data_IF_155528474432
#
_entry.id   IF_155528474432
#
_cell.length_a   1.000
_cell.length_b   1.000
_cell.length_c   1.000
_cell.angle_alpha   90.00
_cell.angle_beta   90.00
_cell.angle_gamma   90.00
#
_symmetry.space_group_name_H-M   'P 1'
#
loop_
_entity.id
_entity.type
_entity.pdbx_description
1 polymer ?
#
# COMPACT_ATOMS: atom_id res chain seq x y z
N UNK A 1 -30.24 -66.89 17.50
CA UNK A 1 -29.22 -65.80 18.25
C UNK A 1 -29.43 -64.36 17.48
N UNK A 2 -30.91 -64.18 17.29
CA UNK A 2 -31.09 -62.71 17.96
C UNK A 2 -30.59 -61.60 17.24
N UNK A 3 -31.25 -60.53 16.32
CA UNK A 3 -32.75 -60.44 16.41
C UNK A 3 -32.59 -58.83 16.25
N UNK A 4 -33.04 -58.28 15.21
CA UNK A 4 -33.76 -57.19 14.79
C UNK A 4 -34.33 -56.15 16.11
N UNK A 5 -34.22 -55.77 16.43
CA UNK A 5 -35.22 -54.75 17.40
C UNK A 5 -35.58 -53.56 16.44
N UNK A 6 -37.00 -53.49 16.62
CA UNK A 6 -38.06 -53.37 15.99
C UNK A 6 -38.45 -51.31 15.11
N UNK A 7 -39.23 -51.92 14.17
CA UNK A 7 -39.71 -50.43 13.64
C UNK A 7 -40.60 -49.62 14.54
N UNK A 8 -40.50 -48.77 14.53
CA UNK A 8 -41.29 -47.84 15.18
C UNK A 8 -42.08 -46.79 14.93
N UNK A 9 -43.45 -47.50 15.01
CA UNK A 9 -44.45 -46.43 14.49
C UNK A 9 -44.72 -45.12 14.39
N UNK A 10 -45.20 -44.41 13.67
CA UNK A 10 -45.58 -43.17 13.10
C UNK A 10 -46.95 -42.93 14.39
N UNK A 11 -46.78 -41.76 14.99
CA UNK A 11 -47.91 -40.99 16.04
C UNK A 11 -47.48 -39.58 15.37
N UNK A 12 -48.93 -39.16 15.63
CA UNK A 12 -49.36 -38.09 14.65
C UNK A 12 -48.84 -36.33 14.29
N UNK A 13 -49.27 -35.90 12.90
CA UNK A 13 -48.63 -34.35 13.34
C UNK A 13 -49.61 -33.65 13.82
N UNK A 14 -48.79 -33.27 14.71
CA UNK A 14 -49.12 -31.54 15.32
C UNK A 14 -48.36 -30.02 15.22
N UNK A 15 -48.45 -29.88 14.03
CA UNK A 15 -48.79 -28.15 13.85
C UNK A 15 -46.99 -27.49 14.88
N UNK A 16 -46.48 -26.82 14.10
CA UNK A 16 -45.86 -25.29 14.74
C UNK A 16 -44.52 -25.20 13.54
N UNK A 17 -44.71 -24.69 12.02
CA UNK A 17 -43.73 -23.58 11.84
C UNK A 17 -42.44 -24.04 11.79
N UNK A 18 -41.95 -25.18 10.46
CA UNK A 18 -40.68 -25.20 10.52
C UNK A 18 -40.07 -24.19 9.40
N UNK A 19 -39.50 -22.87 10.15
CA UNK A 19 -39.04 -21.81 9.47
C UNK A 19 -37.59 -22.58 9.11
N UNK A 20 -36.95 -22.63 8.09
CA UNK A 20 -35.54 -23.51 7.90
C UNK A 20 -34.86 -22.05 8.11
N UNK A 21 -33.88 -22.82 9.39
CA UNK A 21 -32.89 -21.73 9.78
C UNK A 21 -31.90 -21.80 9.18
N UNK A 22 -31.07 -20.59 8.76
CA UNK A 22 -30.58 -20.21 8.07
C UNK A 22 -28.96 -20.46 9.34
N UNK A 23 -27.93 -20.38 8.99
CA UNK A 23 -26.55 -20.89 9.57
C UNK A 23 -26.06 -19.48 10.11
N UNK A 24 -27.06 -19.49 11.56
CA UNK A 24 -26.63 -18.83 12.68
C UNK A 24 -25.02 -18.34 13.12
N UNK A 25 -24.78 -17.61 13.49
CA UNK A 25 -23.07 -17.14 14.05
C UNK A 25 -23.32 -17.87 15.27
N UNK A 26 -21.59 -18.62 15.42
CA UNK A 26 -21.22 -19.23 16.52
C UNK A 26 -21.74 -18.28 18.18
N UNK A 27 -22.00 -18.85 19.37
CA UNK A 27 -22.52 -17.88 20.01
C UNK A 27 -21.53 -17.32 20.52
N UNK A 28 -21.48 -16.14 21.26
CA UNK A 28 -19.91 -15.21 21.62
C UNK A 28 -19.30 -15.44 22.29
N UNK A 29 -19.86 -17.08 23.19
CA UNK A 29 -18.87 -17.41 24.26
C UNK A 29 -17.77 -18.93 23.79
N UNK A 30 -18.11 -18.72 21.89
CA UNK A 30 -16.54 -19.82 21.28
C UNK A 30 -15.83 -19.10 21.27
N UNK A 31 -15.48 -17.90 21.75
CA UNK A 31 -14.00 -17.30 22.03
C UNK A 31 -13.14 -17.35 23.01
N UNK A 32 -13.46 -18.31 23.88
CA UNK A 32 -12.76 -17.95 25.25
C UNK A 32 -11.75 -19.02 25.31
N UNK A 33 -11.88 -20.26 24.55
CA UNK A 33 -10.86 -21.38 24.54
C UNK A 33 -9.60 -20.78 23.92
N UNK A 34 -9.62 -19.79 23.22
CA UNK A 34 -7.99 -19.22 22.69
C UNK A 34 -7.74 -18.16 23.05
N UNK A 35 -8.13 -17.65 23.72
CA UNK A 35 -7.76 -16.56 24.99
C UNK A 35 -6.95 -17.02 25.86
N UNK A 36 -7.06 -18.01 26.52
CA UNK A 36 -6.41 -18.27 27.38
C UNK A 36 -5.19 -19.26 27.42
N UNK A 37 -3.77 -18.85 26.58
CA UNK A 37 -2.84 -19.69 26.06
C UNK A 37 -2.49 -18.28 25.34
N UNK A 38 -2.89 -17.05 25.45
CA UNK A 38 -2.04 -15.54 25.42
C UNK A 38 -1.23 -14.99 26.53
N UNK A 39 -0.27 -15.62 26.95
CA UNK A 39 0.57 -15.16 28.00
C UNK A 39 0.34 -13.15 27.70
N UNK A 40 0.38 -12.80 28.90
CA UNK A 40 -0.12 -11.30 28.93
C UNK A 40 1.38 -10.29 28.55
N UNK A 41 0.71 -9.33 27.78
CA UNK A 41 1.62 -7.99 27.79
C UNK A 41 2.45 -7.44 29.18
N UNK A 42 3.48 -7.40 29.17
CA UNK A 42 4.67 -7.21 30.49
C UNK A 42 4.17 -5.40 30.27
N UNK A 43 3.77 -4.84 31.19
CA UNK A 43 3.34 -3.31 31.53
C UNK A 43 4.55 -2.48 31.06
N UNK A 44 4.71 -1.56 30.06
CA UNK A 44 5.60 -0.30 30.21
C UNK A 44 5.18 0.47 30.79
N UNK A 45 6.04 1.10 31.46
CA UNK A 45 6.13 2.12 31.90
C UNK A 45 5.48 3.73 31.48
N UNK A 46 4.38 4.20 32.29
CA UNK A 46 4.22 5.07 32.12
C UNK A 46 5.23 6.18 32.33
N UNK A 47 6.08 7.16 31.49
CA UNK A 47 6.80 8.45 32.03
C UNK A 47 6.32 9.16 30.89
N UNK A 48 5.62 10.29 31.51
CA UNK A 48 4.96 12.17 30.59
C UNK A 48 6.38 12.49 30.67
N UNK A 49 6.59 12.71 29.54
CA UNK A 49 7.74 14.28 29.12
C UNK A 49 6.95 14.57 28.05
N UNK A 50 6.43 16.18 28.74
CA UNK A 50 5.62 16.88 27.71
C UNK A 50 6.92 18.00 27.42
N UNK A 51 6.88 17.99 26.12
CA UNK A 51 8.23 18.81 25.11
C UNK A 51 7.24 19.77 24.11
N UNK A 52 7.46 20.75 23.60
CA UNK A 52 6.56 21.38 23.00
C UNK A 52 6.76 21.23 21.65
N UNK A 53 5.81 21.22 20.28
CA UNK A 53 5.18 21.39 19.22
C UNK A 53 6.09 22.20 18.58
N UNK A 54 7.62 21.38 17.88
CA UNK A 54 8.12 22.10 16.98
C UNK A 54 7.70 21.59 15.52
N UNK A 55 7.84 22.88 14.03
CA UNK A 55 7.12 22.39 12.84
C UNK A 55 7.73 21.19 12.47
N UNK A 56 6.79 20.28 11.72
CA UNK A 56 7.30 19.23 10.75
C UNK A 56 8.51 20.04 9.89
N UNK A 57 9.16 19.85 9.35
CA UNK A 57 10.13 20.35 8.12
C UNK A 57 9.29 19.67 6.84
N UNK A 58 8.61 20.66 5.99
CA UNK A 58 8.13 20.87 4.75
C UNK A 58 9.32 20.18 3.81
N UNK A 59 9.39 18.92 3.49
CA UNK A 59 9.97 18.77 2.28
C UNK A 59 9.37 17.21 1.82
N UNK A 60 8.47 17.01 1.43
CA UNK A 60 8.64 15.65 0.96
C UNK A 60 8.46 16.24 -0.85
N UNK A 61 9.40 15.32 -1.40
CA UNK A 61 10.02 15.84 -2.75
C UNK A 61 8.79 15.73 -3.76
N UNK A 62 8.67 16.59 -4.43
CA UNK A 62 7.87 17.02 -5.46
C UNK A 62 8.02 16.57 -6.53
N UNK A 63 7.20 15.67 -7.84
CA UNK A 63 7.88 15.39 -8.95
C UNK A 63 7.50 16.69 -9.91
N UNK A 64 8.84 17.28 -9.94
CA UNK A 64 8.33 18.69 -11.18
C UNK A 64 9.79 18.33 -11.89
N UNK A 65 9.68 17.86 -13.27
CA UNK A 65 10.06 17.61 -15.01
C UNK A 65 11.51 18.03 -14.81
N UNK A 66 12.59 16.94 -15.11
CA UNK A 66 13.63 17.43 -15.85
C UNK A 66 15.25 16.88 -14.79
N UNK A 67 15.68 15.76 -14.61
CA UNK A 67 16.66 15.29 -14.07
C UNK A 67 17.18 15.60 -12.43
N UNK A 68 16.05 15.91 -11.45
CA UNK A 68 16.49 15.67 -9.97
C UNK A 68 15.51 14.29 -9.96
N UNK A 69 16.84 13.49 -9.19
CA UNK A 69 16.49 12.04 -8.55
C UNK A 69 16.40 12.80 -7.36
N UNK A 70 15.63 12.00 -6.33
CA UNK A 70 15.57 12.88 -4.71
C UNK A 70 16.82 12.15 -4.41
N UNK A 71 17.52 13.47 -3.29
CA UNK A 71 18.68 13.11 -3.02
C UNK A 71 18.94 11.65 -2.36
N UNK A 72 20.27 11.26 -2.51
CA UNK A 72 20.26 9.47 -1.83
C UNK A 72 20.88 9.81 -0.34
N UNK A 73 19.81 9.13 0.52
CA UNK A 73 19.89 9.63 2.24
C UNK A 73 20.48 7.94 2.56
N UNK A 74 21.57 8.20 3.42
CA UNK A 74 22.65 7.56 4.22
C UNK A 74 22.33 7.53 5.34
N UNK A 75 21.96 6.13 6.37
CA UNK A 75 22.33 6.53 7.55
C UNK A 75 23.31 5.37 8.01
N UNK A 76 24.20 6.43 8.98
CA UNK A 76 25.69 5.78 9.01
C UNK A 76 25.49 6.00 10.35
N UNK A 77 25.85 4.15 11.06
CA UNK A 77 26.01 3.86 12.45
C UNK A 77 27.39 3.48 12.74
N UNK A 78 27.55 4.55 13.70
CA UNK A 78 29.09 4.54 13.79
C UNK A 78 29.32 5.23 15.52
N UNK A 79 30.01 4.87 16.08
CA UNK A 79 30.16 5.58 17.92
C UNK A 79 31.14 5.92 17.64
N UNK A 80 32.55 5.76 16.36
CA UNK A 80 33.39 6.48 16.69
C UNK A 80 33.21 8.28 16.30
N UNK A 81 33.30 9.35 16.58
CA UNK A 81 33.28 10.24 16.29
C UNK A 81 33.59 11.13 14.76
N UNK A 82 35.12 10.53 15.08
CA UNK A 82 35.96 10.88 13.68
C UNK A 82 36.09 10.07 12.47
N UNK A 83 35.94 8.70 12.29
CA UNK A 83 34.95 7.87 11.63
C UNK A 83 33.29 8.00 10.66
N UNK A 84 32.91 8.79 12.03
CA UNK A 84 31.46 9.43 11.41
C UNK A 84 31.37 10.74 10.70
N UNK A 85 32.29 11.69 10.93
CA UNK A 85 32.47 12.67 10.49
C UNK A 85 33.60 12.37 8.91
N UNK A 86 34.47 11.26 8.97
CA UNK A 86 34.66 11.04 7.60
C UNK A 86 33.93 10.47 6.66
N UNK A 87 32.39 9.95 7.34
CA UNK A 87 31.63 9.27 5.86
C UNK A 87 31.00 10.32 5.99
N UNK A 88 30.57 11.04 6.69
CA UNK A 88 29.54 12.24 6.42
C UNK A 88 30.03 13.51 6.03
N UNK A 89 31.01 13.99 5.54
CA UNK A 89 32.09 14.74 5.14
C UNK A 89 32.31 14.06 2.90
N UNK A 90 32.52 12.99 3.58
CA UNK A 90 32.74 12.20 1.70
C UNK A 90 31.42 11.90 1.41
N UNK A 91 30.60 11.51 1.95
CA UNK A 91 29.11 11.71 1.38
C UNK A 91 28.51 12.56 0.73
N UNK A 92 28.51 13.69 2.58
CA UNK A 92 27.99 14.79 1.71
C UNK A 92 28.28 15.51 0.89
N UNK A 93 29.90 15.51 0.50
CA UNK A 93 30.57 16.59 -0.39
C UNK A 93 29.92 15.56 -2.13
N UNK A 94 29.47 14.51 -1.91
CA UNK A 94 29.21 14.09 -2.94
C UNK A 94 27.35 14.03 -3.23
N UNK A 95 26.50 15.00 -2.48
CA UNK A 95 25.41 15.53 -2.63
C UNK A 95 24.74 14.14 -1.72
N UNK A 96 25.02 13.39 -1.05
CA UNK A 96 24.03 12.66 -0.61
C UNK A 96 23.93 13.10 0.97
N UNK A 97 22.36 13.15 1.20
CA UNK A 97 22.15 13.44 2.68
C UNK A 97 22.51 12.38 3.83
N UNK A 98 23.13 12.71 4.69
CA UNK A 98 23.91 11.59 5.81
C UNK A 98 23.19 12.49 6.96
N UNK A 99 22.68 11.25 7.59
CA UNK A 99 21.98 11.14 9.29
C UNK A 99 23.11 10.18 10.64
N UNK A 100 23.34 10.39 11.07
CA UNK A 100 24.38 9.84 12.02
C UNK A 100 23.66 9.54 12.99
N UNK A 101 24.31 8.12 13.13
CA UNK A 101 23.77 7.28 14.65
C UNK A 101 24.37 7.14 15.16
N UNK A 102 25.09 7.37 17.01
CA UNK A 102 25.88 6.36 17.50
C UNK A 102 25.76 5.72 18.78
N UNK A 103 24.48 5.92 18.73
CA UNK A 103 23.62 5.27 20.02
C UNK A 103 22.50 3.84 19.43
N UNK A 104 22.82 2.77 19.73
CA UNK A 104 21.51 1.94 19.31
C UNK A 104 19.82 2.41 19.66
N UNK A 105 20.08 2.98 20.73
CA UNK A 105 18.29 3.15 21.07
C UNK A 105 17.87 4.25 20.29
N UNK A 106 18.74 4.87 19.46
CA UNK A 106 17.95 5.78 18.19
C UNK A 106 17.86 5.38 16.83
N UNK A 107 18.58 4.38 16.71
CA UNK A 107 18.69 3.68 15.72
C UNK A 107 17.13 3.42 14.84
N UNK A 108 16.27 2.71 15.43
CA UNK A 108 14.70 2.67 14.95
C UNK A 108 13.83 4.21 14.43
N UNK A 109 13.84 4.86 16.09
CA UNK A 109 13.26 6.44 15.61
C UNK A 109 14.20 7.26 14.25
N UNK A 110 15.46 6.63 14.15
CA UNK A 110 15.93 7.76 12.54
C UNK A 110 15.37 6.90 11.55
N UNK A 111 15.34 5.64 11.60
CA UNK A 111 14.89 4.86 10.54
C UNK A 111 13.79 5.47 9.82
N UNK A 112 12.65 5.44 10.98
CA UNK A 112 11.49 5.57 10.31
C UNK A 112 11.25 7.27 10.18
N UNK A 113 12.37 8.13 10.88
CA UNK A 113 12.16 9.40 10.66
C UNK A 113 12.99 10.08 9.14
N UNK A 114 14.04 9.42 8.86
CA UNK A 114 14.95 9.76 8.06
C UNK A 114 14.67 9.30 7.10
N UNK A 115 13.83 7.53 6.95
CA UNK A 115 13.93 7.23 5.54
C UNK A 115 14.91 6.39 4.73
N UNK A 116 16.13 6.25 5.16
CA UNK A 116 17.38 6.05 4.33
C UNK A 116 17.04 5.26 3.29
N UNK A 117 18.19 5.64 1.73
CA UNK A 117 17.76 4.67 0.70
C UNK A 117 18.77 3.23 1.23
N UNK A 118 20.07 3.57 2.26
CA UNK A 118 20.93 2.68 2.60
C UNK A 118 21.35 2.95 3.90
N UNK A 119 21.57 1.86 4.75
CA UNK A 119 22.27 1.78 5.91
C UNK A 119 24.28 1.32 5.86
N UNK A 120 24.86 1.93 6.46
CA UNK A 120 26.31 1.90 6.19
C UNK A 120 26.87 1.65 7.92
N UNK A 121 27.11 0.60 8.56
CA UNK A 121 26.96 0.04 9.90
C UNK A 121 28.34 -0.59 10.12
N UNK A 122 28.80 0.08 11.44
CA UNK A 122 30.27 -0.27 11.92
C UNK A 122 29.90 -1.98 12.54
N UNK A 123 30.73 -2.59 12.57
CA UNK A 123 30.54 -3.94 13.10
C UNK A 123 31.09 -3.96 14.12
N UNK A 124 31.44 -3.06 14.62
CA UNK A 124 32.69 -2.84 16.51
C UNK A 124 32.11 -1.86 17.20
N UNK A 125 31.08 -1.89 17.46
CA UNK A 125 30.20 -0.67 18.66
C UNK A 125 30.19 -0.97 20.00
N UNK A 126 30.56 -0.29 20.77
CA UNK A 126 30.34 -0.75 22.30
C UNK A 126 28.42 -0.71 22.56
N UNK A 127 28.25 -1.84 23.27
CA UNK A 127 26.55 -1.88 23.63
C UNK A 127 25.69 -2.98 22.74
N UNK A 128 25.89 -2.90 21.61
CA UNK A 128 25.06 -3.25 20.78
C UNK A 128 26.20 -3.40 19.49
N UNK A 129 26.22 -5.03 19.25
CA UNK A 129 27.32 -5.31 17.72
C UNK A 129 26.20 -4.70 16.67
N UNK A 130 26.94 -4.49 15.94
CA UNK A 130 26.70 -3.84 14.24
C UNK A 130 25.57 -5.45 13.73
N UNK A 131 25.98 -6.54 14.11
CA UNK A 131 25.21 -7.61 13.49
C UNK A 131 23.88 -7.34 14.30
N UNK A 132 23.77 -7.46 15.69
CA UNK A 132 22.56 -7.41 16.10
C UNK A 132 21.49 -6.66 15.86
N UNK A 133 22.04 -5.01 15.66
CA UNK A 133 21.20 -4.06 14.99
C UNK A 133 20.69 -4.44 13.32
N UNK A 134 21.51 -4.96 13.17
CA UNK A 134 21.46 -5.31 11.63
C UNK A 134 19.87 -6.37 11.70
N UNK A 135 19.87 -7.53 12.83
CA UNK A 135 18.68 -8.35 12.96
C UNK A 135 17.78 -7.32 13.21
N UNK A 136 17.84 -6.68 14.08
CA UNK A 136 16.80 -6.10 14.65
C UNK A 136 16.06 -5.06 13.40
N UNK A 137 16.55 -4.44 12.67
CA UNK A 137 16.23 -3.96 11.34
C UNK A 137 15.62 -4.74 10.29
N UNK A 138 16.39 -5.99 10.13
CA UNK A 138 15.20 -7.34 9.27
C UNK A 138 14.29 -7.56 10.25
N UNK A 139 13.93 -7.74 11.34
CA UNK A 139 12.59 -7.87 11.78
C UNK A 139 11.51 -6.90 11.71
N UNK A 140 11.95 -5.66 11.14
CA UNK A 140 11.04 -4.83 10.40
C UNK A 140 10.47 -4.78 9.38
N UNK A 141 9.35 -5.84 8.33
CA UNK A 141 9.33 -5.44 7.60
C UNK A 141 8.99 -4.28 6.16
N UNK A 142 8.73 -3.16 6.81
CA UNK A 142 9.17 -2.01 6.22
C UNK A 142 10.57 -1.44 5.64
N UNK A 143 11.46 -2.10 6.52
CA UNK A 143 12.95 -1.80 6.30
C UNK A 143 13.73 -2.93 5.40
N UNK A 144 12.83 -4.12 5.19
CA UNK A 144 13.61 -5.24 4.08
C UNK A 144 14.17 -4.98 3.08
N UNK A 145 13.31 -3.92 2.47
CA UNK A 145 14.24 -3.45 1.20
C UNK A 145 15.28 -2.98 1.45
N UNK A 146 15.71 -1.92 2.36
CA UNK A 146 16.88 -0.75 2.67
C UNK A 146 18.00 -1.92 2.62
N UNK A 147 19.19 -1.58 2.10
CA UNK A 147 20.18 -2.13 1.64
C UNK A 147 21.58 -1.49 3.17
N UNK A 148 22.27 -2.70 3.67
CA UNK A 148 22.24 -2.45 4.87
C UNK A 148 23.86 -2.74 4.45
N UNK A 149 24.85 -2.39 4.38
CA UNK A 149 26.56 -2.17 4.03
C UNK A 149 27.68 -2.28 5.62
N UNK A 150 27.87 -3.06 5.66
CA UNK A 150 29.01 -2.94 6.95
C UNK A 150 30.57 -2.33 6.53
N UNK A 151 30.79 -1.17 7.46
CA UNK A 151 31.96 -1.25 7.18
C UNK A 151 32.75 -1.26 8.24
N UNK A 152 34.04 -2.38 7.81
CA UNK A 152 34.47 -2.46 8.69
C UNK A 152 36.12 -2.83 8.53
N UNK A 153 37.00 -2.91 9.77
CA UNK A 153 38.49 -2.42 9.60
C UNK A 153 38.80 -4.59 9.82
N UNK A 154 38.11 -5.19 10.09
CA UNK A 154 38.42 -6.48 11.21
C UNK A 154 39.04 -7.50 9.12
N UNK A 155 40.41 -7.98 9.37
CA UNK A 155 40.55 -9.08 8.13
C UNK A 155 40.01 -10.16 8.29
N UNK A 156 39.23 -10.31 9.48
CA UNK A 156 38.43 -12.05 9.39
C UNK A 156 37.47 -12.65 8.52
N UNK A 157 37.73 -13.58 8.08
CA UNK A 157 37.19 -13.63 7.03
C UNK A 157 35.86 -14.69 7.34
N UNK A 158 35.85 -14.66 8.62
CA UNK A 158 34.88 -15.95 9.61
C UNK A 158 33.82 -14.50 9.55
N UNK A 159 33.97 -13.68 10.54
CA UNK A 159 33.20 -12.37 10.44
C UNK A 159 32.91 -12.11 9.66
N UNK A 160 33.65 -11.55 8.19
CA UNK A 160 32.65 -11.69 7.22
C UNK A 160 31.80 -12.12 6.77
N UNK A 161 32.10 -13.26 6.60
CA UNK A 161 30.43 -14.39 6.78
C UNK A 161 29.59 -14.26 7.63
N UNK A 162 30.16 -13.94 8.58
CA UNK A 162 28.72 -13.95 10.06
C UNK A 162 27.78 -12.40 9.73
N UNK A 163 28.43 -11.17 8.94
CA UNK A 163 27.94 -10.14 8.64
C UNK A 163 27.08 -10.48 7.74
N UNK A 164 27.19 -11.40 6.38
CA UNK A 164 26.39 -11.53 5.43
C UNK A 164 25.13 -13.22 6.03
N UNK A 165 25.42 -13.90 6.65
CA UNK A 165 24.39 -14.12 7.51
C UNK A 165 23.53 -13.88 8.28
N UNK A 166 23.90 -12.65 8.70
CA UNK A 166 23.01 -11.86 9.12
C UNK A 166 21.80 -10.83 8.75
N UNK A 167 21.99 -11.33 7.19
CA UNK A 167 21.14 -10.33 6.39
C UNK A 167 21.47 -9.13 6.22
N UNK A 168 23.13 -8.51 5.71
CA UNK A 168 23.66 -7.48 5.25
C UNK A 168 23.91 -7.88 3.90
N UNK A 169 23.77 -6.83 2.89
CA UNK A 169 23.71 -6.99 1.55
C UNK A 169 25.12 -6.90 1.16
N UNK A 170 26.05 -6.61 1.69
CA UNK A 170 27.88 -6.42 1.59
C UNK A 170 28.40 -5.93 3.16
N UNK A 171 29.71 -5.86 2.92
CA UNK A 171 30.79 -5.15 3.11
C UNK A 171 32.25 -4.39 2.88
N UNK A 172 32.33 -3.58 3.39
CA UNK A 172 33.53 -2.90 3.27
C UNK A 172 34.45 -2.45 4.12
N UNK A 173 36.25 -2.99 3.31
CA UNK A 173 37.00 -2.89 4.35
C UNK A 173 37.73 -1.68 4.82
N UNK A 174 38.01 -1.34 5.99
CA UNK A 174 38.72 -0.04 6.06
C UNK A 174 40.36 -0.55 6.20
N UNK A 175 40.87 0.71 5.67
CA UNK A 175 40.69 1.58 5.17
C UNK A 175 40.33 2.00 3.57
N UNK A 176 38.97 2.60 3.89
CA UNK A 176 38.42 2.45 1.82
C UNK A 176 38.63 4.31 1.98
N UNK A 177 39.27 4.23 1.00
CA UNK A 177 39.39 5.56 0.03
C UNK A 177 37.74 6.05 -0.18
N UNK A 178 37.66 7.42 -0.25
CA UNK A 178 36.28 8.42 -0.41
C UNK A 178 35.48 7.99 -1.70
N UNK A 179 36.71 7.97 -2.87
CA UNK A 179 35.82 7.70 -4.34
C UNK A 179 35.18 6.12 -4.14
N UNK A 180 35.67 5.06 -3.30
CA UNK A 180 35.18 3.54 -3.32
C UNK A 180 33.96 4.04 -2.46
N UNK A 181 34.36 4.71 -1.30
CA UNK A 181 32.91 4.60 -0.26
C UNK A 181 31.65 5.26 -1.31
N UNK A 182 31.91 6.61 -1.80
CA UNK A 182 31.22 7.33 -2.64
C UNK A 182 30.46 6.23 -3.97
N UNK A 183 31.56 5.27 -4.92
CA UNK A 183 30.98 4.50 -5.67
C UNK A 183 29.85 3.44 -5.37
N UNK A 184 30.53 2.41 -4.36
CA UNK A 184 29.58 1.90 -3.49
C UNK A 184 28.59 1.74 -3.12
N UNK A 185 28.05 3.15 -2.41
CA UNK A 185 26.84 3.31 -1.64
C UNK A 185 26.01 4.24 -3.06
N UNK A 186 26.55 4.70 -4.03
CA UNK A 186 25.71 4.81 -5.07
C UNK A 186 25.65 4.37 -5.80
N UNK A 187 25.60 3.04 -6.21
CA UNK A 187 25.95 1.46 -7.07
C UNK A 187 24.86 0.69 -6.34
N UNK A 188 25.14 0.73 -4.83
CA UNK A 188 23.90 -0.16 -4.15
C UNK A 188 21.98 0.51 -3.69
N UNK A 189 22.44 2.04 -3.73
CA UNK A 189 21.25 2.46 -3.66
C UNK A 189 20.82 2.71 -5.09
N UNK A 190 21.25 2.83 -6.22
CA UNK A 190 20.53 2.83 -7.74
C UNK A 190 20.26 1.21 -7.78
N UNK A 191 20.61 0.36 -7.40
CA UNK A 191 20.28 -0.86 -7.45
C UNK A 191 18.94 -1.18 -6.92
N UNK A 192 19.07 -0.75 -5.25
CA UNK A 192 17.94 -1.22 -4.90
C UNK A 192 16.65 0.04 -5.02
N UNK A 193 16.80 0.77 -5.86
CA UNK A 193 15.36 1.70 -5.91
C UNK A 193 15.34 1.15 -7.71
N UNK A 194 16.13 0.70 -8.43
CA UNK A 194 15.91 0.27 -9.68
C UNK A 194 14.80 -1.45 -9.25
N UNK A 195 15.11 -2.22 -8.41
CA UNK A 195 14.60 -3.33 -8.02
C UNK A 195 13.25 -3.08 -7.19
N UNK A 196 13.11 -1.74 -6.17
CA UNK A 196 11.97 -1.12 -5.97
C UNK A 196 10.98 -0.89 -7.00
N UNK A 197 11.53 -0.13 -8.16
CA UNK A 197 11.13 0.26 -9.47
C UNK A 197 9.87 -1.36 -10.42
N UNK A 198 11.15 -1.94 -10.72
CA UNK A 198 10.64 -3.10 -11.56
C UNK A 198 9.51 -3.89 -10.10
N UNK A 199 9.49 -4.21 -8.81
CA UNK A 199 8.57 -4.72 -8.27
C UNK A 199 7.34 -4.33 -8.38
N UNK A 200 7.80 -2.67 -8.37
CA UNK A 200 5.96 -1.54 -8.23
C UNK A 200 5.65 -1.93 -9.57
N UNK A 201 6.27 -1.96 -10.84
CA UNK A 201 5.99 -2.21 -12.05
C UNK A 201 5.52 -3.56 -12.71
N UNK A 202 6.32 -4.96 -11.89
CA UNK A 202 5.29 -6.30 -11.85
C UNK A 202 4.64 -6.79 -11.16
N UNK A 203 4.50 -5.97 -10.10
CA UNK A 203 2.90 -6.00 -9.35
C UNK A 203 1.76 -4.92 -9.47
N UNK A 204 2.09 -3.88 -11.12
CA UNK A 204 1.05 -3.14 -10.84
C UNK A 204 0.19 -3.74 -11.60
N UNK A 205 -0.02 -4.83 -12.46
CA UNK A 205 -0.98 -5.47 -12.72
C UNK A 205 -1.50 -6.95 -12.23
N UNK A 206 -2.57 -7.18 -12.03
CA UNK A 206 -3.34 -8.33 -11.97
C UNK A 206 -2.81 -9.61 -13.13
N UNK A 207 -2.05 -10.66 -13.22
CA UNK A 207 -1.90 -11.24 -14.10
C UNK A 207 -2.97 -11.93 -14.75
N UNK A 208 -4.23 -12.45 -14.28
CA UNK A 208 -5.13 -13.04 -14.17
C UNK A 208 -6.16 -12.09 -14.92
N UNK A 209 -6.20 -10.75 -14.77
CA UNK A 209 -7.29 -10.29 -15.25
C UNK A 209 -6.61 -9.36 -16.34
N UNK A 210 -5.68 -8.97 -16.05
CA UNK A 210 -4.66 -7.69 -16.63
C UNK A 210 -5.36 -6.41 -16.42
N UNK A 211 -5.83 -5.86 -15.43
CA UNK A 211 -5.68 -4.89 -14.55
C UNK A 211 -4.98 -4.36 -14.10
N UNK A 212 -4.81 -3.38 -13.28
CA UNK A 212 -3.96 -2.59 -12.34
C UNK A 212 -4.25 -3.11 -11.06
N UNK A 213 -3.47 -3.58 -10.22
CA UNK A 213 -3.94 -4.29 -9.01
C UNK A 213 -4.82 -2.51 -7.76
N UNK A 214 -5.02 -3.15 -7.08
CA UNK A 214 -5.98 -2.12 -5.91
C UNK A 214 -4.67 -1.37 -5.34
N UNK A 215 -4.10 -2.19 -4.90
CA UNK A 215 -2.85 -1.48 -4.20
C UNK A 215 -1.91 -0.65 -5.16
N UNK A 216 -1.88 -0.73 -6.41
CA UNK A 216 -0.75 0.14 -7.49
C UNK A 216 -1.78 0.94 -7.74
N UNK A 217 -3.50 1.62 -7.63
CA UNK A 217 -3.79 2.67 -8.27
C UNK A 217 -4.08 3.57 -6.60
N UNK A 218 -4.24 2.87 -5.71
CA UNK A 218 -4.18 3.26 -4.43
C UNK A 218 -2.69 3.88 -4.14
N UNK A 219 -1.78 3.33 -4.06
CA UNK A 219 -0.56 4.08 -4.23
C UNK A 219 -0.44 5.59 -5.14
N UNK A 220 -0.90 5.18 -6.59
CA UNK A 220 -0.80 6.53 -7.13
C UNK A 220 -1.37 7.84 -6.63
N UNK A 221 -3.12 7.28 -6.26
CA UNK A 221 -3.65 8.36 -5.28
C UNK A 221 -3.00 9.36 -4.26
N UNK A 222 -2.23 7.99 -3.79
CA UNK A 222 -1.72 8.35 -2.09
C UNK A 222 -0.52 9.76 -2.79
N UNK A 223 0.55 9.32 -3.96
CA UNK A 223 1.33 10.06 -4.21
C UNK A 223 0.92 11.28 -5.23
N UNK A 224 -0.49 11.10 -5.53
CA UNK A 224 -0.85 12.22 -6.23
C UNK A 224 -1.28 13.51 -5.14
N UNK A 225 -1.51 13.01 -3.83
CA UNK A 225 -2.25 13.56 -2.95
C UNK A 225 -0.50 14.26 -2.10
N UNK A 226 0.30 13.19 -1.43
CA UNK A 226 1.46 14.04 -1.03
C UNK A 226 2.48 14.93 -1.87
N UNK A 227 2.22 14.51 -3.38
CA UNK A 227 2.85 15.58 -4.16
C UNK A 227 2.15 17.28 -4.17
N UNK A 228 0.74 17.49 -3.91
CA UNK A 228 -0.23 18.11 -4.39
C UNK A 228 -0.41 18.10 -5.72
N UNK A 229 -0.30 17.33 -6.29
CA UNK A 229 -0.45 17.12 -8.25
C UNK A 229 -2.07 17.48 -7.98
N UNK A 230 -2.48 17.95 -9.02
CA UNK A 230 -3.84 18.20 -9.66
C UNK A 230 -4.15 17.15 -10.29
N UNK A 231 -5.81 16.51 -10.37
CA UNK A 231 -5.93 15.57 -10.21
C UNK A 231 -7.26 15.28 -9.47
N UNK A 232 -7.42 13.50 -9.52
CA UNK A 232 -8.69 13.27 -9.26
C UNK A 232 -8.69 11.55 -8.96
N UNK A 233 -9.90 10.98 -8.81
CA UNK A 233 -9.80 9.76 -8.32
C UNK A 233 -11.55 9.75 -9.07
N UNK A 234 -11.65 8.23 -9.42
CA UNK A 234 -13.55 8.10 -9.89
C UNK A 234 -13.36 7.01 -9.75
N UNK A 235 -14.65 6.41 -9.05
CA UNK A 235 -15.26 5.24 -8.94
C UNK A 235 -16.53 4.69 -9.79
N UNK A 236 -16.44 3.50 -10.23
CA UNK A 236 -17.28 2.83 -11.18
C UNK A 236 -17.89 1.59 -10.85
N UNK A 237 -19.28 2.07 -10.69
CA UNK A 237 -20.32 0.74 -10.23
C UNK A 237 -21.12 0.27 -11.14
N UNK A 238 -21.22 -1.20 -11.32
CA UNK A 238 -21.91 -1.53 -12.45
C UNK A 238 -23.25 -1.88 -11.96
N UNK A 239 -24.56 -1.62 -11.97
CA UNK A 239 -25.39 -1.23 -11.48
C UNK A 239 -26.40 -2.43 -11.92
N UNK A 240 -27.20 -3.12 -11.06
CA UNK A 240 -28.02 -4.43 -11.45
C UNK A 240 -27.23 -5.47 -11.08
N UNK A 241 -25.77 -5.78 -9.99
CA UNK A 241 -24.95 -6.72 -10.20
C UNK A 241 -25.64 -8.12 -9.24
N UNK A 242 -26.47 -8.13 -9.04
CA UNK A 242 -27.30 -9.08 -7.77
C UNK A 242 -28.18 -9.76 -9.21
N UNK A 243 -28.82 -9.33 -9.82
CA UNK A 243 -29.79 -9.55 -11.13
C UNK A 243 -28.86 -10.18 -12.10
N UNK A 244 -27.30 -9.41 -12.39
CA UNK A 244 -26.69 -9.98 -13.71
C UNK A 244 -26.07 -11.23 -12.55
N UNK A 245 -25.80 -11.47 -11.80
CA UNK A 245 -25.25 -12.64 -11.24
C UNK A 245 -25.84 -13.69 -11.05
N UNK A 246 -27.43 -13.50 -10.43
CA UNK A 246 -28.12 -15.09 -10.66
C UNK A 246 -28.83 -15.13 -11.88
N UNK A 247 -28.85 -14.01 -12.86
CA UNK A 247 -29.13 -14.76 -14.66
C UNK A 247 -28.13 -15.05 -15.44
N UNK A 248 -26.63 -15.12 -15.05
CA UNK A 248 -25.75 -16.22 -15.94
C UNK A 248 -24.81 -16.75 -15.10
N UNK A 249 -25.17 -16.96 -13.58
CA UNK A 249 -24.32 -17.40 -12.97
C UNK A 249 -22.70 -16.83 -12.37
N UNK A 250 -22.43 -17.99 -11.75
CA UNK A 250 -21.01 -16.86 -11.09
C UNK A 250 -19.77 -17.01 -12.10
N UNK A 251 -19.73 -17.75 -13.02
CA UNK A 251 -18.77 -17.84 -14.18
C UNK A 251 -19.14 -17.06 -15.34
N UNK A 252 -20.59 -16.62 -16.00
CA UNK A 252 -20.92 -15.71 -16.78
C UNK A 252 -20.57 -14.39 -16.09
N UNK A 253 -21.18 -14.08 -14.86
CA UNK A 253 -20.46 -12.79 -14.30
C UNK A 253 -19.45 -12.33 -14.02
N UNK A 254 -18.62 -13.12 -13.78
CA UNK A 254 -17.15 -12.79 -13.30
C UNK A 254 -16.83 -12.57 -14.87
N UNK A 255 -16.87 -13.50 -16.10
CA UNK A 255 -16.33 -13.23 -17.27
C UNK A 255 -16.58 -11.63 -18.17
N UNK A 256 -18.01 -11.15 -17.64
CA UNK A 256 -18.63 -9.95 -17.78
C UNK A 256 -17.67 -8.95 -17.31
N UNK A 257 -17.84 -9.42 -15.59
CA UNK A 257 -17.09 -8.10 -15.18
C UNK A 257 -15.65 -7.76 -15.96
N UNK A 258 -14.98 -9.40 -15.79
CA UNK A 258 -13.62 -9.36 -16.21
C UNK A 258 -13.69 -8.26 -17.77
N UNK A 259 -14.73 -8.58 -18.96
CA UNK A 259 -14.44 -7.74 -19.80
C UNK A 259 -14.87 -6.00 -19.53
N UNK A 260 -15.52 -5.91 -18.42
CA UNK A 260 -15.77 -4.48 -18.49
C UNK A 260 -14.30 -3.93 -17.92
N UNK A 261 -13.87 -4.82 -17.02
CA UNK A 261 -12.52 -3.57 -16.16
C UNK A 261 -11.46 -4.06 -17.40
N UNK A 262 -11.53 -5.01 -18.56
CA UNK A 262 -10.75 -4.48 -19.28
C UNK A 262 -11.14 -3.18 -20.64
N UNK A 263 -12.27 -3.08 -20.62
CA UNK A 263 -12.81 -1.70 -21.36
C UNK A 263 -12.67 -0.45 -20.82
N UNK A 264 -12.95 -0.89 -19.46
CA UNK A 264 -12.50 0.54 -18.39
C UNK A 264 -11.31 0.78 -18.61
N UNK A 265 -10.12 -0.17 -18.22
CA UNK A 265 -8.69 -0.15 -18.35
C UNK A 265 -8.44 1.06 -19.72
N UNK A 266 -8.85 0.01 -21.05
CA UNK A 266 -8.50 1.02 -22.14
C UNK A 266 -9.16 2.00 -22.16
N UNK A 267 -10.56 3.05 -22.10
CA UNK A 267 -10.93 4.17 -21.69
C UNK A 267 -10.32 5.13 -20.57
N UNK A 268 -9.82 4.13 -19.85
CA UNK A 268 -9.04 5.14 -18.89
C UNK A 268 -7.48 5.64 -19.58
N UNK A 269 -7.23 4.82 -19.88
CA UNK A 269 -5.66 4.78 -20.38
C UNK A 269 -5.05 6.04 -20.70
N UNK A 270 -3.69 6.22 -20.02
CA UNK A 270 -3.21 5.85 -20.15
C UNK A 270 -3.30 5.67 -18.04
N UNK A 271 -4.20 6.15 -17.73
CA UNK A 271 -4.69 6.33 -16.25
C UNK A 271 -4.85 5.15 -15.64
N UNK A 272 -4.71 4.45 -14.44
CA UNK A 272 -4.28 3.01 -13.97
C UNK A 272 -5.79 2.98 -13.35
N UNK A 273 -6.25 1.59 -13.67
CA UNK A 273 -7.71 1.17 -13.62
C UNK A 273 -7.72 -0.20 -12.45
N UNK A 274 -8.07 -0.32 -11.72
CA UNK A 274 -8.54 -1.78 -10.75
C UNK A 274 -9.98 -2.19 -10.52
N UNK A 275 -9.79 -3.20 -10.60
CA UNK A 275 -11.39 -3.77 -10.07
C UNK A 275 -11.41 -3.93 -8.14
N UNK A 276 -12.09 -3.21 -7.64
CA UNK A 276 -12.11 -3.23 -5.89
C UNK A 276 -13.00 -4.21 -5.51
N UNK A 277 -13.98 -4.70 -6.19
CA UNK A 277 -15.08 -5.98 -5.79
C UNK A 277 -15.79 -6.31 -7.02
N UNK A 278 -16.78 -6.99 -6.36
CA UNK A 278 -17.69 -7.34 -7.45
C UNK A 278 -18.39 -7.18 -8.71
N UNK A 279 -18.80 -5.44 -8.38
CA UNK A 279 -19.30 -4.54 -9.54
C UNK A 279 -18.69 -3.30 -9.50
N UNK A 280 -17.87 -3.32 -8.31
CA UNK A 280 -17.03 -1.75 -9.27
C UNK A 280 -15.05 -1.72 -9.13
N UNK A 281 -15.31 -0.92 -9.77
CA UNK A 281 -13.96 -0.33 -10.50
C UNK A 281 -13.34 0.92 -10.05
N UNK A 282 -12.07 1.26 -9.62
CA UNK A 282 -11.47 2.16 -9.38
C UNK A 282 -9.99 2.90 -10.39
N UNK A 283 -10.29 4.26 -10.93
CA UNK A 283 -9.50 5.11 -11.56
C UNK A 283 -8.57 5.74 -11.08
N UNK A 284 -7.47 6.12 -10.80
CA UNK A 284 -6.53 7.02 -10.41
C UNK A 284 -6.26 8.09 -11.89
N UNK A 285 -6.57 9.38 -11.35
CA UNK A 285 -6.53 10.22 -12.55
C UNK A 285 -5.34 11.22 -11.55
N UNK A 286 -4.05 10.91 -12.39
CA UNK A 286 -2.75 11.90 -11.41
C UNK A 286 -2.56 13.14 -11.89
N UNK A 287 -3.21 13.61 -13.05
CA UNK A 287 -3.68 14.80 -13.71
C UNK A 287 -4.97 15.10 -14.01
N UNK A 288 -5.29 16.82 -14.20
CA UNK A 288 -6.61 16.57 -14.66
C UNK A 288 -7.54 17.79 -13.47
N UNK A 289 -8.25 18.99 -14.22
CA UNK A 289 -8.87 19.63 -13.34
C UNK A 289 -10.33 18.67 -12.94
N UNK A 290 -11.16 19.17 -12.21
CA UNK A 290 -12.44 19.18 -12.42
C UNK A 290 -13.51 18.65 -13.88
N UNK A 291 -12.89 19.84 -14.64
CA UNK A 291 -13.74 19.36 -16.13
C UNK A 291 -13.28 18.31 -16.78
N UNK A 292 -11.49 18.52 -16.73
CA UNK A 292 -10.83 16.96 -17.16
C UNK A 292 -11.63 15.62 -16.49
N UNK A 293 -11.70 15.84 -15.37
CA UNK A 293 -12.57 14.20 -14.84
C UNK A 293 -13.62 13.87 -14.98
N UNK A 294 -14.78 15.20 -14.68
CA UNK A 294 -16.22 14.83 -15.75
C UNK A 294 -16.04 14.25 -17.03
N UNK A 295 -15.75 15.25 -17.90
CA UNK A 295 -14.99 14.47 -19.09
C UNK A 295 -14.53 13.17 -19.14
N UNK A 296 -13.78 12.98 -18.38
CA UNK A 296 -13.07 11.14 -18.09
C UNK A 296 -14.34 9.99 -17.39
N UNK A 297 -15.19 11.11 -16.98
CA UNK A 297 -16.19 9.87 -16.21
C UNK A 297 -17.13 9.68 -17.25
N UNK A 298 -17.64 10.58 -17.89
CA UNK A 298 -18.48 10.25 -19.02
C UNK A 298 -18.19 9.55 -20.30
N UNK A 299 -16.64 9.89 -20.17
CA UNK A 299 -16.25 8.93 -21.18
C UNK A 299 -16.20 7.65 -20.95
N UNK A 300 -16.30 7.05 -19.76
CA UNK A 300 -15.76 5.57 -19.07
C UNK A 300 -17.51 5.32 -18.85
N UNK A 301 -18.78 6.02 -18.56
CA UNK A 301 -19.89 5.76 -18.35
C UNK A 301 -20.53 5.17 -19.54
N UNK A 302 -20.26 6.49 -20.97
CA UNK A 302 -20.55 6.18 -22.02
C UNK A 302 -20.13 5.34 -23.03
N UNK A 303 -19.10 4.59 -23.06
CA UNK A 303 -18.22 4.01 -23.49
C UNK A 303 -18.43 2.46 -23.05
N UNK A 304 -18.89 2.16 -21.45
CA UNK A 304 -18.85 0.76 -20.87
C UNK A 304 -20.40 0.85 -20.91
N UNK A 305 -21.58 1.58 -20.87
CA UNK A 305 -23.09 2.02 -20.97
C UNK A 305 -23.64 1.44 -22.79
N UNK A 306 -23.07 2.04 -23.53
CA UNK A 306 -23.43 2.12 -25.22
C UNK A 306 -23.50 0.92 -25.35
N UNK A 307 -22.08 0.49 -25.47
CA UNK A 307 -21.88 -0.75 -26.11
C UNK A 307 -22.19 -1.80 -25.28
N UNK A 308 -22.59 -3.21 -26.07
CA UNK A 308 -22.59 -4.31 -25.62
C UNK A 308 -21.75 -5.33 -25.05
N UNK A 309 -21.81 -5.87 -24.01
CA UNK A 309 -21.17 -7.48 -23.71
C UNK A 309 -21.64 -8.43 -24.55
N UNK A 310 -20.79 -9.40 -24.39
CA UNK A 310 -21.40 -11.01 -25.27
C UNK A 310 -21.14 -11.80 -24.31
N UNK A 311 -22.22 -11.86 -23.37
CA UNK A 311 -22.21 -13.45 -22.20
C UNK A 311 -22.88 -14.32 -22.53
N UNK A 312 -22.24 -15.69 -23.01
CA UNK A 312 -23.04 -16.79 -23.31
C UNK A 312 -23.49 -17.17 -25.05
N UNK A 313 -23.45 -15.87 -25.68
CA UNK A 313 -24.25 -15.65 -26.53
C UNK A 313 -24.76 -13.94 -27.09
N UNK A 314 -25.48 -14.03 -25.82
CA UNK A 314 -26.36 -12.69 -25.79
C UNK A 314 -25.70 -11.53 -25.25
N UNK A 315 -26.44 -10.43 -26.28
CA UNK A 315 -25.62 -9.12 -26.06
C UNK A 315 -26.39 -8.17 -24.57
N UNK A 316 -25.45 -8.18 -23.38
CA UNK A 316 -25.90 -7.63 -22.74
C UNK A 316 -25.28 -6.10 -22.76
N UNK A 317 -26.37 -4.94 -22.46
CA UNK A 317 -26.01 -3.44 -22.42
C UNK A 317 -25.94 -3.26 -20.38
N UNK A 318 -25.29 -2.83 -20.23
CA UNK A 318 -24.74 -2.32 -18.53
C UNK A 318 -25.22 -0.83 -18.38
N UNK A 319 -25.76 -0.74 -17.43
CA UNK A 319 -25.83 1.01 -16.42
C UNK A 319 -24.57 1.06 -15.55
N UNK A 320 -23.78 2.22 -15.33
CA UNK A 320 -22.85 2.65 -14.59
C UNK A 320 -23.40 3.58 -14.02
N UNK A 321 -22.83 3.37 -12.80
CA UNK A 321 -22.75 5.17 -11.93
C UNK A 321 -21.41 5.46 -11.94
N UNK A 322 -20.97 6.71 -11.82
CA UNK A 322 -19.59 7.24 -11.81
C UNK A 322 -19.63 8.06 -10.65
N UNK A 323 -19.47 8.14 -9.61
CA UNK A 323 -18.44 8.89 -8.99
C UNK A 323 -17.20 9.34 -9.06
N UNK A 324 -16.85 10.98 -8.69
CA UNK A 324 -15.94 11.32 -8.79
C UNK A 324 -15.36 12.49 -8.02
N UNK A 325 -13.46 12.63 -7.88
CA UNK A 325 -13.96 13.72 -6.82
C UNK A 325 -11.98 14.10 -7.47
N UNK A 326 -11.86 15.89 -7.14
CA UNK A 326 -10.47 16.00 -7.43
C UNK A 326 -9.69 16.00 -6.16
N UNK A 327 -8.33 16.00 -5.87
CA UNK A 327 -7.29 15.95 -5.12
C UNK A 327 -6.98 17.42 -4.19
N UNK A 328 -7.61 18.15 -4.73
CA UNK A 328 -6.97 19.50 -4.67
C UNK A 328 -7.07 19.68 -3.05
N UNK A 329 -6.78 21.20 -2.72
CA UNK A 329 -6.40 21.03 -0.95
C UNK A 329 -7.65 21.70 -0.66
N UNK A 330 -8.18 22.07 -1.02
CA UNK A 330 -10.30 22.55 -1.16
C UNK A 330 -11.04 20.88 -0.58
N UNK A 331 -10.24 19.88 -0.66
CA UNK A 331 -10.63 18.99 -0.41
C UNK A 331 -10.11 18.21 0.72
N UNK A 332 -9.18 18.64 1.39
CA UNK A 332 -8.21 18.55 2.18
C UNK A 332 -7.92 16.82 2.93
N UNK A 333 -7.86 15.75 1.88
CA UNK A 333 -7.90 14.34 2.37
C UNK A 333 -6.56 14.27 2.74
N UNK A 334 -7.05 13.44 4.35
CA UNK A 334 -5.69 12.81 4.75
C UNK A 334 -4.96 11.90 4.42
N UNK A 335 -5.30 10.97 3.35
CA UNK A 335 -5.01 9.89 2.60
C UNK A 335 -5.64 9.36 1.46
N UNK A 336 -5.75 8.35 0.94
CA UNK A 336 -6.20 7.50 -0.27
C UNK A 336 -7.60 6.89 0.40
N UNK A 337 -7.48 6.65 1.44
CA UNK A 337 -8.65 5.79 1.98
C UNK A 337 -9.78 6.54 1.76
N UNK A 338 -9.60 8.17 2.74
CA UNK A 338 -10.79 9.21 2.74
C UNK A 338 -10.98 9.53 1.17
N UNK A 339 -10.09 9.63 -0.16
CA UNK A 339 -10.58 9.45 -1.08
C UNK A 339 -11.47 8.43 -1.56
N UNK A 340 -10.93 7.72 -1.44
CA UNK A 340 -11.78 6.36 -1.73
C UNK A 340 -13.79 6.69 -1.01
N UNK A 341 -13.70 6.90 0.30
CA UNK A 341 -14.77 6.60 1.14
C UNK A 341 -15.85 8.00 -0.07
N UNK A 342 -15.06 9.24 -0.33
CA UNK A 342 -15.54 10.16 -0.87
C UNK A 342 -15.90 10.03 -2.56
N UNK A 343 -15.37 8.98 -3.34
CA UNK A 343 -15.79 8.81 -4.45
C UNK A 343 -16.92 7.75 -4.34
N UNK A 344 -16.83 6.86 -3.58
CA UNK A 344 -18.01 5.96 -3.41
C UNK A 344 -19.16 6.35 -3.10
N UNK A 345 -18.96 7.49 -1.83
CA UNK A 345 -20.36 7.99 -1.81
C UNK A 345 -20.94 8.91 -2.83
N UNK A 346 -20.13 10.02 -3.62
CA UNK A 346 -20.34 10.33 -5.03
C UNK A 346 -20.90 9.46 -5.79
N UNK A 347 -20.37 8.14 -6.31
CA UNK A 347 -21.47 7.31 -6.90
C UNK A 347 -22.54 6.44 -6.59
N UNK A 348 -22.82 6.57 -4.85
CA UNK A 348 -24.10 6.64 -4.29
C UNK A 348 -25.17 7.58 -4.86
N UNK A 349 -24.73 8.46 -5.02
CA UNK A 349 -25.37 9.86 -5.57
C UNK A 349 -25.74 9.34 -7.01
N UNK A 350 -24.64 9.25 -7.86
CA UNK A 350 -24.56 9.35 -8.73
C UNK A 350 -25.81 8.17 -9.39
N UNK A 351 -26.15 6.88 -8.95
CA UNK A 351 -26.95 6.59 -9.08
C UNK A 351 -28.60 6.54 -9.34
N UNK A 352 -28.55 7.54 -8.99
CA UNK A 352 -29.93 8.31 -8.90
C UNK A 352 -29.81 9.99 -9.49
N UNK A 353 -28.89 10.33 -10.32
CA UNK A 353 -28.61 11.34 -10.80
C UNK A 353 -29.29 10.55 -12.65
N UNK A 354 -29.49 11.88 -13.28
CA UNK A 354 -30.30 11.10 -14.39
C UNK A 354 -28.65 11.25 -15.23
N UNK A 355 -28.02 11.50 -15.45
CA UNK A 355 -26.57 11.55 -16.21
C UNK A 355 -25.75 10.08 -15.73
N UNK A 356 -26.43 9.99 -14.50
CA UNK A 356 -25.36 8.91 -14.01
C UNK A 356 -23.86 8.84 -13.38
N UNK A 357 -23.53 10.14 -12.78
CA UNK A 357 -22.87 10.67 -13.02
C UNK A 357 -22.76 11.69 -11.42
N UNK A 358 -21.86 11.81 -10.58
CA UNK A 358 -21.87 12.83 -9.47
C UNK A 358 -20.42 13.17 -8.55
N UNK A 359 -20.05 14.68 -8.91
CA UNK A 359 -18.92 15.00 -8.11
C UNK A 359 -19.26 14.79 -6.53
N UNK A 360 -17.79 14.63 -6.24
CA UNK A 360 -17.92 14.60 -4.53
C UNK A 360 -18.07 16.20 -4.75
N UNK A 361 -18.14 16.52 -3.23
CA UNK A 361 -18.34 18.26 -3.30
C UNK A 361 -17.59 18.12 -1.80
N UNK A 362 -16.66 18.89 -1.29
CA UNK A 362 -16.10 18.80 0.31
C UNK A 362 -17.52 19.33 0.75
N UNK A 363 -17.93 18.78 1.91
CA UNK A 363 -18.54 19.74 3.30
C UNK A 363 -17.79 21.17 3.44
N UNK A 364 -18.20 22.20 3.17
CA UNK A 364 -17.71 23.80 3.62
C UNK A 364 -17.44 24.08 5.41
N UNK A 365 -15.98 24.10 5.29
CA UNK A 365 -15.68 23.94 6.80
C UNK A 365 -16.45 25.58 7.25
N UNK A 366 -17.27 24.90 7.99
CA UNK A 366 -18.26 26.14 9.18
C UNK A 366 -17.50 27.01 9.74
N UNK A 367 -16.77 28.17 9.48
CA UNK A 367 -16.85 28.59 10.55
C UNK A 367 -17.48 28.50 12.02
N UNK A 368 -16.77 28.01 12.89
CA UNK A 368 -16.96 27.78 14.09
C UNK A 368 -16.22 27.98 14.89
#
# INVERSE_FOLDING_TARGET
MSGFPPSLQALPAQGGSDAVLRAEFPPAHYWRRWAADAAMPVARFAAEVTAPARPVPADAPSPANGGDEAPYRVLVVEDDVSQALFAEQVLGGAGIQVEVVAVPAELLPTLEQFHPDLVLMDLHMPGMSGIEMTALIRAQPQFAPVPIVFLTGDPDPEKQFEVLECGADDFLSKPIRPRHLIAAVQSRIKRARALARQRFVAEARNPVTGLHTRSHVLQRIAAALANGSPGGALFLEIQAAAALSERYGYAGYEQLMHEVGLRASGLSAPRPCARLNDNAFLVAAPEGDAQALETLARRLRDGIGFESFDVDDLPQRLRVAVGYSTLDAAHGFADAGAVLDAVEQATRAARTAPIGLAAHVAEARGDR
#
